data_IF_320950387218
#
_entry.id   IF_320950387218
#
_cell.length_a   1.000
_cell.length_b   1.000
_cell.length_c   1.000
_cell.angle_alpha   90.00
_cell.angle_beta   90.00
_cell.angle_gamma   90.00
#
_symmetry.space_group_name_H-M   'P 1'
#
loop_
_entity.id
_entity.type
_entity.pdbx_description
1 polymer ?
#
# COMPACT_ATOMS: atom_id res chain seq x y z
N UNK A 1 29.91 -9.67 0.95
CA UNK A 1 29.02 -9.33 1.19
C UNK A 1 28.42 -10.24 2.82
N UNK A 2 29.04 -9.43 3.71
CA UNK A 2 29.09 -10.64 5.25
C UNK A 2 27.57 -10.72 5.77
N UNK A 3 27.39 -12.13 5.29
CA UNK A 3 26.11 -12.70 5.70
C UNK A 3 26.14 -12.86 7.34
N UNK A 4 27.27 -12.74 8.26
CA UNK A 4 27.13 -12.67 9.60
C UNK A 4 26.11 -11.64 10.58
N UNK A 5 25.72 -10.81 9.80
CA UNK A 5 24.88 -9.56 10.40
C UNK A 5 23.06 -9.99 9.87
N UNK A 6 22.78 -11.24 9.76
CA UNK A 6 21.40 -11.51 9.24
C UNK A 6 21.06 -12.28 10.46
N UNK A 7 20.05 -11.65 10.69
CA UNK A 7 19.27 -12.56 12.05
C UNK A 7 17.62 -12.68 11.63
N UNK A 8 17.33 -14.13 12.03
CA UNK A 8 15.80 -14.66 11.27
C UNK A 8 14.88 -13.77 12.65
N UNK A 9 14.05 -12.72 12.37
CA UNK A 9 13.30 -12.23 13.35
C UNK A 9 12.44 -13.30 13.51
N UNK A 10 11.36 -13.15 12.50
CA UNK A 10 10.16 -14.65 12.43
C UNK A 10 10.16 -15.26 11.33
N UNK A 11 9.05 -16.73 11.22
CA UNK A 11 8.52 -17.43 10.26
C UNK A 11 7.35 -17.91 10.21
N UNK A 12 7.00 -17.30 9.35
CA UNK A 12 5.49 -17.90 9.09
C UNK A 12 4.95 -18.38 7.66
N UNK A 13 4.19 -18.98 7.37
CA UNK A 13 3.38 -19.44 5.94
C UNK A 13 3.80 -18.12 5.40
N UNK A 14 4.44 -18.31 4.06
CA UNK A 14 4.92 -17.14 2.96
C UNK A 14 5.62 -16.05 3.31
N UNK A 15 6.16 -15.76 4.37
CA UNK A 15 6.69 -14.77 5.04
C UNK A 15 7.34 -15.12 5.77
N UNK A 16 8.99 -14.37 5.74
CA UNK A 16 10.36 -14.40 6.64
C UNK A 16 10.80 -12.90 7.07
N UNK A 17 10.43 -13.08 8.03
CA UNK A 17 10.96 -11.15 8.69
C UNK A 17 12.48 -11.42 9.23
N UNK A 18 13.00 -10.53 8.56
CA UNK A 18 14.74 -10.58 8.80
C UNK A 18 14.85 -9.23 9.87
N UNK A 19 16.38 -9.54 10.11
CA UNK A 19 16.93 -8.41 10.61
C UNK A 19 18.78 -8.46 9.79
N UNK A 20 18.96 -7.10 9.16
CA UNK A 20 19.86 -6.93 8.73
C UNK A 20 20.88 -6.17 9.41
N UNK A 21 21.58 -6.45 10.01
CA UNK A 21 22.14 -5.18 10.85
C UNK A 21 20.60 -4.64 11.74
N UNK A 22 20.96 -3.48 11.56
CA UNK A 22 19.48 -2.09 11.89
C UNK A 22 18.29 -2.60 11.19
N UNK A 23 18.52 -2.63 10.10
CA UNK A 23 17.69 -2.57 8.94
C UNK A 23 16.55 -3.67 9.17
N UNK A 24 15.12 -3.52 9.51
CA UNK A 24 14.16 -4.52 9.17
C UNK A 24 13.91 -5.17 7.66
N UNK A 25 13.54 -6.29 6.95
CA UNK A 25 13.37 -6.75 5.93
C UNK A 25 12.45 -8.32 5.92
N UNK A 26 11.64 -7.91 5.89
CA UNK A 26 10.47 -8.39 4.94
C UNK A 26 10.25 -9.61 3.36
N UNK A 27 10.48 -11.11 3.68
CA UNK A 27 10.46 -11.58 2.22
C UNK A 27 9.07 -12.29 2.60
N UNK A 28 7.94 -11.57 1.32
CA UNK A 28 6.54 -12.09 1.37
C UNK A 28 6.85 -12.55 -0.05
N UNK A 29 5.58 -13.64 0.06
CA UNK A 29 5.48 -14.62 -1.11
C UNK A 29 4.18 -13.82 -1.66
N UNK A 30 4.41 -13.07 -2.78
CA UNK A 30 3.03 -12.17 -3.09
C UNK A 30 2.83 -13.06 -4.31
N UNK A 31 1.40 -13.77 -4.45
CA UNK A 31 1.24 -15.16 -5.18
C UNK A 31 0.51 -14.45 -6.20
N UNK A 32 0.22 -13.00 -6.19
CA UNK A 32 -0.83 -12.07 -7.43
C UNK A 32 -0.12 -11.81 -8.93
N UNK A 33 -1.61 -12.11 -9.58
CA UNK A 33 -0.33 -11.73 -11.00
C UNK A 33 0.03 -10.36 -11.01
N UNK A 34 1.24 -9.85 -11.63
CA UNK A 34 1.68 -8.56 -11.83
C UNK A 34 1.31 -8.31 -13.17
N UNK A 35 0.35 -6.64 -12.99
CA UNK A 35 -0.24 -5.91 -13.92
C UNK A 35 0.21 -5.40 -14.90
N UNK A 36 1.49 -4.90 -14.58
CA UNK A 36 3.03 -4.23 -15.51
C UNK A 36 3.91 -4.41 -15.29
N UNK A 37 4.94 -4.02 -15.80
CA UNK A 37 6.12 -4.31 -15.51
C UNK A 37 6.86 -2.86 -14.99
N UNK A 38 7.29 -3.19 -14.08
CA UNK A 38 7.99 -1.81 -12.61
C UNK A 38 9.03 -1.44 -13.19
N UNK A 39 9.58 -0.34 -12.69
CA UNK A 39 11.09 -0.50 -13.05
C UNK A 39 12.17 -0.83 -12.44
N UNK A 40 13.67 -0.63 -13.02
CA UNK A 40 14.76 -0.91 -12.35
C UNK A 40 15.45 0.55 -11.90
N UNK A 41 15.54 0.66 -10.52
CA UNK A 41 16.25 1.92 -10.34
C UNK A 41 18.02 1.41 -10.05
N UNK A 42 18.77 1.78 -10.03
CA UNK A 42 20.30 1.61 -9.23
C UNK A 42 20.13 -0.53 -9.52
N UNK A 43 19.99 -0.26 -10.98
CA UNK A 43 19.58 -2.33 -10.61
C UNK A 43 18.88 -2.94 -9.52
N UNK A 44 17.38 -1.97 -8.75
CA UNK A 44 16.78 -2.77 -8.20
C UNK A 44 15.93 -2.79 -8.47
N UNK A 45 14.97 -4.05 -8.64
CA UNK A 45 13.74 -3.87 -9.67
C UNK A 45 12.61 -3.49 -8.21
N UNK A 46 11.66 -2.35 -8.92
CA UNK A 46 10.54 -2.10 -8.54
C UNK A 46 8.92 -2.79 -8.96
N UNK A 47 8.39 -2.91 -7.79
CA UNK A 47 7.07 -2.73 -8.20
C UNK A 47 6.41 -2.06 -9.07
N UNK A 48 5.76 -1.98 -10.07
CA UNK A 48 4.67 -0.78 -11.25
C UNK A 48 3.99 -0.31 -9.87
N UNK A 49 3.65 0.87 -10.34
CA UNK A 49 2.44 1.84 -10.05
C UNK A 49 1.13 1.49 -10.14
N UNK A 50 0.42 1.15 -10.83
CA UNK A 50 -0.55 0.17 -10.84
C UNK A 50 -0.67 -1.01 -10.09
N UNK A 51 0.41 -1.81 -10.15
CA UNK A 51 0.71 -2.97 -8.87
C UNK A 51 0.58 -2.44 -7.33
N UNK A 52 1.07 -1.98 -7.39
CA UNK A 52 1.41 -0.67 -5.77
C UNK A 52 0.18 -0.12 -5.65
N UNK A 53 -0.59 0.38 -6.41
CA UNK A 53 -2.07 1.09 -6.46
C UNK A 53 -2.92 0.26 -6.06
N UNK A 54 -2.85 -0.95 -6.43
CA UNK A 54 -4.00 -1.97 -6.07
C UNK A 54 -3.27 -2.70 -4.78
N UNK A 55 -2.07 -3.14 -4.93
CA UNK A 55 -1.54 -3.28 -3.28
C UNK A 55 -1.86 -2.89 -1.86
N UNK A 56 -2.16 -1.09 -1.80
CA UNK A 56 -2.30 0.14 -1.12
C UNK A 56 -4.01 -0.09 -1.01
N UNK A 57 -4.77 0.12 -2.04
CA UNK A 57 -6.15 -0.67 -1.51
C UNK A 57 -6.26 -1.60 -1.14
N UNK A 58 -5.84 -2.98 -1.38
CA UNK A 58 -6.05 -4.09 -0.39
C UNK A 58 -5.26 -3.80 0.89
N UNK A 59 -4.29 -3.17 1.60
CA UNK A 59 -3.89 -2.81 2.97
C UNK A 59 -4.97 -1.79 2.93
N UNK A 60 -5.76 -0.73 2.74
CA UNK A 60 -7.20 -0.38 3.28
C UNK A 60 -7.81 -0.88 3.31
N UNK A 61 -8.43 -2.17 2.52
CA UNK A 61 -9.44 -3.13 2.52
C UNK A 61 -9.07 -3.68 4.16
N UNK A 62 -8.24 -4.40 4.48
CA UNK A 62 -7.57 -5.03 5.38
C UNK A 62 -7.45 -4.53 6.51
N UNK A 63 -6.37 -3.39 6.58
CA UNK A 63 -5.86 -2.69 8.11
C UNK A 63 -6.45 -1.25 8.01
N UNK A 64 -6.79 -0.97 6.80
CA UNK A 64 -7.03 0.36 7.23
C UNK A 64 -6.58 1.53 8.27
N UNK A 65 -4.80 1.55 7.88
CA UNK A 65 -3.71 2.17 8.69
C UNK A 65 -3.58 3.83 8.14
N UNK A 66 -3.39 4.58 9.24
CA UNK A 66 -3.34 6.11 8.61
C UNK A 66 -2.79 6.48 7.78
N UNK A 67 -1.39 5.77 7.60
CA UNK A 67 -0.27 5.84 6.33
C UNK A 67 -0.91 5.56 5.23
N UNK A 68 -1.54 4.14 5.62
CA UNK A 68 -1.87 3.87 3.70
C UNK A 68 -3.00 5.09 3.07
N UNK A 69 -3.94 5.54 3.97
CA UNK A 69 -4.46 6.63 3.31
C UNK A 69 -3.69 7.83 2.90
N UNK A 70 -2.55 8.33 3.32
CA UNK A 70 -1.62 9.06 2.77
C UNK A 70 -0.65 8.44 1.51
N UNK A 71 -0.64 7.07 1.31
CA UNK A 71 -0.28 6.67 0.33
C UNK A 71 -1.38 6.59 -0.86
N UNK A 72 -2.64 6.32 -0.35
CA UNK A 72 -3.64 6.65 -1.65
C UNK A 72 -3.45 7.97 -1.94
N UNK A 73 -3.54 9.09 -1.20
CA UNK A 73 -3.62 10.71 -1.46
C UNK A 73 -2.38 10.75 -2.45
N UNK A 74 -1.05 9.92 -2.67
CA UNK A 74 -0.34 10.11 -3.21
C UNK A 74 -0.67 9.80 -4.54
N UNK A 75 -0.90 8.38 -4.33
CA UNK A 75 -1.21 7.76 -5.58
C UNK A 75 -2.68 8.42 -6.81
N UNK A 76 -3.25 9.20 -5.87
CA UNK A 76 -4.21 10.50 -6.40
C UNK A 76 -3.66 11.42 -7.49
N UNK A 77 -2.47 11.26 -6.93
CA UNK A 77 -1.47 12.34 -7.97
C UNK A 77 -0.85 11.75 -9.47
N UNK A 78 -1.15 10.43 -9.44
CA UNK A 78 -0.57 9.73 -11.04
C UNK A 78 -2.17 8.62 -11.34
N UNK A 79 -3.22 8.64 -10.61
CA UNK A 79 -4.54 7.74 -11.18
C UNK A 79 -5.94 8.53 -10.55
N UNK A 80 -6.55 8.01 -11.51
CA UNK A 80 -7.96 8.13 -10.64
C UNK A 80 -8.30 7.37 -9.51
N UNK A 81 -9.29 7.58 -8.64
CA UNK A 81 -9.72 6.42 -7.60
C UNK A 81 -10.70 4.95 -8.69
N UNK A 82 -11.13 5.31 -9.40
CA UNK A 82 -11.46 4.85 -10.85
C UNK A 82 -10.81 3.63 -11.17
N UNK A 83 -9.35 4.51 -12.15
CA UNK A 83 -8.41 3.42 -12.38
C UNK A 83 -7.35 2.46 -11.50
N UNK A 84 -7.47 3.23 -9.96
CA UNK A 84 -6.74 2.57 -8.91
C UNK A 84 -7.89 0.99 -8.38
N UNK A 85 -9.00 1.27 -8.95
CA UNK A 85 -10.15 0.42 -8.23
C UNK A 85 -9.99 -0.76 -9.50
N UNK A 86 -9.95 -0.17 -10.63
CA UNK A 86 -9.53 -1.03 -11.61
C UNK A 86 -8.40 -1.98 -11.69
N UNK A 87 -7.47 -1.72 -11.07
CA UNK A 87 -5.95 -2.38 -10.91
C UNK A 87 -6.45 -3.02 -9.90
N UNK A 88 -7.16 -3.05 -8.77
CA UNK A 88 -7.50 -3.91 -7.50
C UNK A 88 -7.92 -5.03 -7.91
N UNK A 89 -9.14 -4.79 -8.96
CA UNK A 89 -9.69 -6.00 -9.61
C UNK A 89 -9.34 -6.47 -10.25
N UNK A 90 -8.42 -6.52 -11.19
CA UNK A 90 -7.50 -6.88 -12.07
C UNK A 90 -6.82 -8.08 -11.53
N UNK A 91 -5.77 -7.64 -10.19
CA UNK A 91 -4.99 -7.82 -9.79
C UNK A 91 -5.54 -8.69 -8.51
N UNK A 92 -6.77 -8.62 -8.17
CA UNK A 92 -7.42 -9.23 -6.60
C UNK A 92 -8.57 -9.90 -7.22
N UNK A 93 -8.95 -10.80 -8.26
CA UNK A 93 -10.05 -11.48 -9.10
C UNK A 93 -11.07 -12.14 -7.85
N UNK A 94 -11.02 -12.26 -6.80
CA UNK A 94 -11.72 -12.64 -5.97
C UNK A 94 -12.04 -12.08 -4.79
N UNK A 95 -11.49 -10.76 -4.74
CA UNK A 95 -11.89 -9.93 -3.76
C UNK A 95 -13.06 -9.10 -3.96
N UNK A 96 -13.95 -8.51 -3.04
CA UNK A 96 -15.03 -7.99 -3.73
C UNK A 96 -14.12 -6.04 -3.52
N UNK A 97 -14.71 -5.13 -4.67
CA UNK A 97 -13.89 -4.17 -4.85
C UNK A 97 -15.10 -3.04 -4.00
N UNK A 98 -16.38 -3.13 -3.37
CA UNK A 98 -16.75 -3.03 -2.69
C UNK A 98 -16.30 -3.01 -1.68
N UNK A 99 -15.64 -3.74 -0.85
CA UNK A 99 -15.05 -3.93 0.56
C UNK A 99 -14.26 -2.86 0.17
N UNK A 100 -13.52 -2.34 -0.81
CA UNK A 100 -12.05 -1.12 -0.82
C UNK A 100 -12.90 0.28 -0.54
N UNK A 101 -14.32 0.24 -1.29
CA UNK A 101 -14.56 1.10 -1.26
C UNK A 101 -15.45 1.97 0.04
N UNK A 102 -15.75 0.77 0.52
CA UNK A 102 -16.44 0.95 1.77
C UNK A 102 -14.95 1.41 2.92
N UNK A 103 -13.67 0.85 2.89
CA UNK A 103 -13.24 0.96 3.53
C UNK A 103 -12.31 2.41 3.55
N UNK A 104 -12.12 3.19 2.24
CA UNK A 104 -11.93 4.32 1.91
C UNK A 104 -12.95 5.36 2.21
N UNK A 105 -14.01 5.21 2.61
CA UNK A 105 -15.00 5.95 3.27
C UNK A 105 -14.82 6.09 4.68
N UNK A 106 -14.28 4.89 5.46
CA UNK A 106 -14.26 5.16 6.69
C UNK A 106 -12.69 4.81 7.37
N UNK A 107 -12.41 6.00 8.19
CA UNK A 107 -11.29 7.14 8.74
C UNK A 107 -11.53 6.50 10.53
N UNK A 108 -12.31 5.99 11.14
CA UNK A 108 -12.71 5.66 12.50
C UNK A 108 -11.11 5.28 13.23
N UNK A 109 -10.81 4.40 13.07
CA UNK A 109 -9.61 3.72 13.44
C UNK A 109 -8.55 4.12 12.69
N UNK A 110 -8.17 4.44 11.34
CA UNK A 110 -6.99 5.14 11.48
C UNK A 110 -6.76 6.44 12.15
N UNK A 111 -7.69 7.36 12.23
CA UNK A 111 -7.83 8.47 13.50
C UNK A 111 -7.25 7.95 14.32
N UNK A 112 -6.78 6.96 15.29
CA UNK A 112 -6.71 6.99 16.54
C UNK A 112 -5.14 6.60 16.22
N UNK A 113 -4.06 6.04 15.29
CA UNK A 113 -3.29 6.23 14.56
C UNK A 113 -2.18 7.24 15.16
N UNK A 114 -0.74 7.61 15.21
CA UNK A 114 0.25 8.64 14.74
C UNK A 114 0.08 9.24 13.49
N UNK A 115 0.41 10.24 13.68
CA UNK A 115 0.56 11.09 12.05
C UNK A 115 1.69 10.32 11.66
N UNK A 116 1.93 10.07 10.26
CA UNK A 116 2.60 9.88 9.61
C UNK A 116 3.67 11.11 9.35
N UNK A 117 4.94 10.76 9.07
CA UNK A 117 5.44 12.02 8.41
C UNK A 117 5.53 11.84 6.87
N UNK A 118 5.22 13.32 6.92
CA UNK A 118 4.20 13.72 5.44
C UNK A 118 5.40 14.53 5.26
N UNK A 119 5.80 14.53 3.65
CA UNK A 119 7.35 14.42 2.58
C UNK A 119 6.72 16.20 2.58
N UNK A 120 5.23 16.23 2.00
CA UNK A 120 4.63 17.68 1.02
C UNK A 120 4.15 18.38 2.33
N UNK A 121 3.66 17.81 3.42
CA UNK A 121 3.20 18.81 4.68
C UNK A 121 1.92 18.36 4.79
N UNK A 122 1.28 17.80 3.96
CA UNK A 122 -0.28 17.42 3.93
C UNK A 122 -0.96 17.03 5.62
N UNK A 123 -1.79 17.40 5.93
CA UNK A 123 -2.26 17.00 7.19
C UNK A 123 -3.04 15.58 7.08
N UNK A 124 -3.46 15.39 8.08
CA UNK A 124 -4.77 14.46 7.95
C UNK A 124 -6.02 14.43 7.76
N UNK A 125 -6.34 15.87 7.75
CA UNK A 125 -7.70 16.45 7.47
C UNK A 125 -7.89 17.06 5.82
N UNK A 126 -6.69 17.29 5.06
CA UNK A 126 -6.55 17.62 4.07
C UNK A 126 -6.13 15.81 3.54
N UNK A 127 -6.08 14.77 4.07
CA UNK A 127 -6.20 13.28 3.59
C UNK A 127 -7.35 12.57 3.42
N UNK A 128 -8.26 12.99 4.20
CA UNK A 128 -9.13 12.54 4.59
C UNK A 128 -10.67 13.31 3.54
N UNK A 129 -10.03 14.62 3.06
CA UNK A 129 -11.11 16.01 2.58
C UNK A 129 -10.74 15.15 0.90
N UNK A 130 -9.28 14.56 0.35
CA UNK A 130 -9.19 14.03 -0.69
C UNK A 130 -9.58 13.05 -1.14
N UNK A 131 -9.45 12.07 -0.09
CA UNK A 131 -10.07 10.52 -0.28
C UNK A 131 -11.07 10.49 -0.26
N UNK A 132 -12.32 11.22 0.55
CA UNK A 132 -13.47 11.47 0.30
C UNK A 132 -14.21 11.89 -0.86
N UNK A 133 -13.24 13.38 -1.46
CA UNK A 133 -13.61 13.85 -3.00
C UNK A 133 -13.10 13.12 -4.13
N UNK A 134 -12.38 12.19 -3.87
CA UNK A 134 -12.23 11.40 -4.77
C UNK A 134 -13.19 9.63 -4.67
N UNK A 135 -13.31 9.29 -3.50
CA UNK A 135 -14.31 8.46 -3.55
C UNK A 135 -15.83 9.08 -3.91
N UNK A 136 -16.10 9.91 -3.69
CA UNK A 136 -17.58 10.66 -4.31
C UNK A 136 -17.25 11.10 -5.70
N UNK A 137 -16.33 10.67 -6.39
CA UNK A 137 -16.64 10.60 -7.82
C UNK A 137 -16.66 9.82 -9.09
N UNK A 138 -16.42 8.14 -7.85
CA UNK A 138 -16.51 7.00 -8.68
C UNK A 138 -18.27 6.37 -9.13
#
# INVERSE_FOLDING_TARGET
MDVSLVTIADKARNTLSLKIGDVEVDLLRHAYPILETGDVIQGISLISLPDLAAMKLNEVANRGSKKDFYDVVELLEHFSIREMVGFFTKKYVTSDPFSVIRSLAWFEEAELEPDPFSRNGLTWDDVQERVKTAVASL
#
